data_IF_103890098803
#
_entry.id   IF_103890098803
#
_cell.length_a   1.000
_cell.length_b   1.000
_cell.length_c   1.000
_cell.angle_alpha   90.00
_cell.angle_beta   90.00
_cell.angle_gamma   90.00
#
_symmetry.space_group_name_H-M   'P 1'
#
loop_
_entity.id
_entity.type
_entity.pdbx_description
1 polymer ?
#
# COMPACT_ATOMS: atom_id res chain seq x y z
N UNK A 1 -9.73 23.35 -22.12
CA UNK A 1 -9.27 21.55 -21.67
C UNK A 1 -8.02 20.98 -22.97
N UNK A 2 -7.04 20.68 -22.23
CA UNK A 2 -5.72 20.19 -22.90
C UNK A 2 -6.01 18.46 -23.65
N UNK A 3 -6.39 18.36 -25.00
CA UNK A 3 -6.15 17.29 -25.47
C UNK A 3 -5.21 16.23 -24.94
N UNK A 4 -5.34 15.24 -24.19
CA UNK A 4 -4.70 13.77 -24.12
C UNK A 4 -4.62 13.15 -24.72
N UNK A 5 -3.71 12.64 -25.41
CA UNK A 5 -3.30 11.12 -26.25
C UNK A 5 -3.76 10.32 -25.46
N UNK A 6 -4.29 9.21 -26.15
CA UNK A 6 -4.09 7.98 -24.88
C UNK A 6 -3.30 6.85 -24.31
N UNK A 7 -2.10 7.52 -24.85
CA UNK A 7 -0.69 6.76 -23.98
C UNK A 7 -0.67 8.04 -22.71
N UNK A 8 -1.18 9.30 -23.00
CA UNK A 8 -0.90 10.17 -21.99
C UNK A 8 -1.78 9.70 -20.61
N UNK A 9 -3.28 9.50 -21.44
CA UNK A 9 -4.32 9.23 -20.44
C UNK A 9 -4.04 7.55 -19.75
N UNK A 10 -3.21 6.65 -20.31
CA UNK A 10 -2.55 5.74 -19.58
C UNK A 10 -1.68 6.04 -18.53
N UNK A 11 -0.70 6.65 -18.31
CA UNK A 11 0.50 6.93 -17.92
C UNK A 11 0.28 7.84 -16.76
N UNK A 12 -0.66 8.71 -16.82
CA UNK A 12 -1.66 9.34 -16.04
C UNK A 12 -1.92 8.28 -14.84
N UNK A 13 -2.99 7.67 -15.11
CA UNK A 13 -3.79 6.63 -14.54
C UNK A 13 -2.38 5.53 -14.31
N UNK A 14 -1.75 4.93 -14.73
CA UNK A 14 -0.62 4.26 -13.72
C UNK A 14 0.15 5.07 -12.93
N UNK A 15 0.64 5.98 -13.26
CA UNK A 15 1.26 6.94 -12.24
C UNK A 15 0.68 7.22 -10.79
N UNK A 16 -0.73 7.89 -10.64
CA UNK A 16 -1.63 7.78 -9.63
C UNK A 16 -1.58 6.44 -9.48
N UNK A 17 -1.77 5.15 -9.13
CA UNK A 17 -2.20 4.36 -9.31
C UNK A 17 -0.76 3.95 -8.33
N UNK A 18 0.49 3.79 -9.27
CA UNK A 18 1.47 3.59 -8.23
C UNK A 18 1.71 4.41 -7.01
N UNK A 19 1.62 5.37 -6.69
CA UNK A 19 1.13 6.23 -5.74
C UNK A 19 0.57 5.73 -4.45
N UNK A 20 -0.73 4.90 -4.57
CA UNK A 20 -1.82 4.47 -4.08
C UNK A 20 -1.46 3.23 -3.93
N UNK A 21 -0.87 2.07 -4.34
CA UNK A 21 -0.95 0.84 -4.82
C UNK A 21 -0.59 0.18 -3.50
N UNK A 22 0.47 0.70 -2.90
CA UNK A 22 0.79 -0.05 -1.22
C UNK A 22 -0.46 0.36 -0.47
N UNK A 23 -1.53 0.93 -0.45
CA UNK A 23 -2.58 1.47 0.35
C UNK A 23 -3.34 0.68 -0.01
N UNK A 24 -3.73 0.64 -1.12
CA UNK A 24 -4.55 -0.43 -1.76
C UNK A 24 -4.35 -1.84 -1.71
N UNK A 25 -2.92 -2.48 -1.25
CA UNK A 25 -2.71 -3.84 -0.59
C UNK A 25 -3.22 -3.89 0.41
N UNK A 26 -2.90 -2.61 1.12
CA UNK A 26 -3.19 -2.64 3.02
C UNK A 26 -4.51 -2.77 3.01
N UNK A 27 -5.63 -2.08 2.35
CA UNK A 27 -6.99 -2.27 1.97
C UNK A 27 -7.20 -3.75 1.74
N UNK A 28 -6.80 -4.20 1.20
CA UNK A 28 -7.24 -5.68 0.07
C UNK A 28 -6.98 -6.69 1.34
N UNK A 29 -6.22 -6.35 2.18
CA UNK A 29 -6.00 -7.30 3.70
C UNK A 29 -6.66 -6.74 4.67
N UNK A 30 -6.90 -5.44 4.84
CA UNK A 30 -8.21 -5.28 5.56
C UNK A 30 -9.89 -5.77 5.20
N UNK A 31 -10.06 -5.68 4.07
CA UNK A 31 -11.02 -5.72 3.48
C UNK A 31 -11.54 -7.62 3.22
N UNK A 32 -10.60 -8.37 3.39
CA UNK A 32 -10.49 -9.71 3.16
C UNK A 32 -10.54 -10.36 4.77
N UNK A 33 -11.67 -11.33 5.01
CA UNK A 33 -11.67 -11.80 6.23
C UNK A 33 -10.73 -12.74 6.47
N UNK A 34 -10.13 -14.01 5.56
CA UNK A 34 -8.76 -14.32 5.51
C UNK A 34 -7.48 -13.67 5.69
N UNK A 35 -7.20 -12.93 4.95
CA UNK A 35 -6.64 -11.95 4.81
C UNK A 35 -5.96 -11.64 6.32
N UNK A 36 -7.15 -10.46 6.32
CA UNK A 36 -7.24 -9.79 7.79
C UNK A 36 -6.83 -10.85 9.18
N UNK A 37 -7.88 -12.15 9.19
CA UNK A 37 -7.31 -12.84 10.36
C UNK A 37 -5.83 -13.76 9.77
N UNK A 38 -5.19 -13.55 9.01
CA UNK A 38 -3.69 -14.22 9.04
C UNK A 38 -2.88 -13.35 9.21
N UNK A 39 -3.22 -11.84 8.57
CA UNK A 39 -2.05 -10.54 9.03
C UNK A 39 -2.46 -10.52 10.82
N UNK A 40 -3.60 -10.55 11.43
CA UNK A 40 -3.44 -9.91 12.84
C UNK A 40 -2.92 -11.28 13.88
N UNK A 41 -2.92 -12.50 13.29
CA UNK A 41 -2.05 -14.00 13.61
C UNK A 41 -0.86 -13.46 13.54
N UNK A 42 -0.19 -13.16 12.63
CA UNK A 42 1.43 -12.87 12.23
C UNK A 42 1.33 -11.55 12.72
N UNK A 43 0.75 -10.81 13.06
CA UNK A 43 1.24 -9.63 14.18
C UNK A 43 1.05 -10.20 15.48
N UNK A 44 0.50 -10.85 15.82
CA UNK A 44 0.48 -11.23 17.22
C UNK A 44 1.46 -12.03 17.38
N UNK A 45 2.55 -12.65 16.33
CA UNK A 45 3.52 -13.50 16.66
C UNK A 45 4.95 -12.85 16.33
N UNK A 46 4.98 -12.04 15.36
CA UNK A 46 5.71 -11.45 14.87
C UNK A 46 6.03 -9.69 15.36
N UNK A 47 5.14 -8.95 15.97
CA UNK A 47 4.63 -7.75 16.02
C UNK A 47 4.91 -6.80 14.98
N UNK A 48 3.87 -5.68 14.97
CA UNK A 48 2.74 -5.00 14.21
C UNK A 48 4.19 -4.24 12.79
N UNK A 49 5.31 -3.97 13.25
CA UNK A 49 6.06 -3.03 12.99
C UNK A 49 7.11 -3.97 11.88
N UNK A 50 7.13 -5.54 12.17
CA UNK A 50 7.74 -6.22 11.48
C UNK A 50 7.11 -6.66 10.11
N UNK A 51 5.70 -6.80 10.35
CA UNK A 51 4.83 -7.38 9.20
C UNK A 51 4.52 -6.15 8.61
N UNK A 52 4.58 -4.65 8.79
CA UNK A 52 4.21 -4.01 8.30
C UNK A 52 5.03 -3.75 7.53
N UNK A 53 6.40 -3.54 7.53
CA UNK A 53 7.78 -3.72 6.98
C UNK A 53 7.98 -4.90 5.66
N UNK A 54 7.56 -5.66 6.34
CA UNK A 54 7.53 -7.10 5.04
C UNK A 54 6.59 -6.80 4.17
N UNK A 55 5.15 -6.59 4.13
CA UNK A 55 4.39 -6.20 3.54
C UNK A 55 4.64 -5.15 2.47
N UNK A 56 5.07 -4.13 2.90
CA UNK A 56 5.39 -2.54 2.40
C UNK A 56 6.34 -3.41 1.31
N UNK A 57 7.30 -4.21 1.62
CA UNK A 57 8.82 -4.35 1.11
C UNK A 57 8.36 -5.65 -0.06
N UNK A 58 7.28 -6.15 -0.02
CA UNK A 58 7.16 -6.83 -0.70
C UNK A 58 6.02 -6.56 -2.14
N UNK A 59 5.39 -5.50 -1.62
CA UNK A 59 4.68 -4.49 -2.26
C UNK A 59 5.65 -3.71 -3.19
N UNK A 60 6.71 -3.53 -2.68
CA UNK A 60 7.48 -2.38 -3.43
C UNK A 60 8.51 -3.18 -4.40
N UNK A 61 8.84 -4.59 -4.07
CA UNK A 61 9.58 -5.64 -4.59
C UNK A 61 8.61 -5.92 -6.08
N UNK A 62 7.43 -6.19 -5.91
CA UNK A 62 6.40 -6.53 -6.68
C UNK A 62 6.00 -5.85 -8.04
N UNK A 63 5.95 -4.56 -7.55
CA UNK A 63 5.77 -3.70 -8.20
C UNK A 63 6.52 -2.44 -8.76
N UNK A 64 8.12 -3.10 -8.47
CA UNK A 64 9.03 -2.26 -9.00
C UNK A 64 9.23 -0.57 -8.32
N UNK A 65 8.79 -0.39 -7.45
CA UNK A 65 8.39 0.92 -6.90
C UNK A 65 9.68 1.51 -6.21
N UNK A 66 10.21 2.41 -6.74
CA UNK A 66 11.01 3.39 -5.58
C UNK A 66 10.99 3.86 -5.08
N UNK A 67 11.74 4.25 -3.71
CA UNK A 67 11.07 5.06 -2.84
C UNK A 67 10.90 6.51 -3.29
N UNK A 68 9.53 6.58 -3.39
CA UNK A 68 8.74 8.02 -3.26
C UNK A 68 8.48 8.91 -1.89
N UNK A 69 8.50 9.45 -1.65
CA UNK A 69 7.88 9.60 -0.18
C UNK A 69 6.57 9.45 0.07
N UNK A 70 6.27 8.62 0.68
CA UNK A 70 5.14 8.18 1.76
C UNK A 70 4.00 8.78 1.55
N UNK A 71 2.95 8.46 0.81
CA UNK A 71 1.37 9.44 0.44
C UNK A 71 0.93 9.62 2.13
N UNK A 72 1.00 11.14 1.30
CA UNK A 72 0.53 11.55 2.64
C UNK A 72 -0.58 11.59 3.71
N UNK A 73 -1.84 10.78 3.15
CA UNK A 73 -2.88 10.45 3.96
C UNK A 73 -3.12 8.91 3.57
N UNK A 74 -2.47 8.01 4.13
CA UNK A 74 -3.00 6.55 3.75
C UNK A 74 -4.30 6.29 4.15
N UNK A 75 -5.29 5.37 3.38
CA UNK A 75 -6.45 5.51 3.55
C UNK A 75 -6.80 4.13 4.57
N UNK A 76 -5.96 3.10 4.24
CA UNK A 76 -5.47 2.33 5.29
C UNK A 76 -5.30 2.35 7.01
N UNK A 77 -6.08 1.31 7.30
CA UNK A 77 -5.88 2.10 9.24
C UNK A 77 -4.83 1.11 9.92
N UNK A 78 -4.64 -0.19 8.44
CA UNK A 78 -2.92 -0.95 9.05
C UNK A 78 -1.90 -0.14 8.86
N UNK A 79 -1.36 0.88 7.75
CA UNK A 79 -0.69 2.09 7.15
C UNK A 79 -0.57 3.46 8.25
N UNK A 80 -1.74 3.61 8.91
CA UNK A 80 -2.01 4.71 9.25
C UNK A 80 -1.73 4.07 10.81
N UNK A 81 -2.21 2.80 11.37
CA UNK A 81 -1.85 2.74 12.93
C UNK A 81 -0.11 2.50 13.14
N UNK A 82 0.25 2.12 12.11
CA UNK A 82 2.02 2.21 11.86
C UNK A 82 2.36 3.53 11.91
N UNK A 83 1.82 4.20 11.46
CA UNK A 83 2.55 5.90 11.47
C UNK A 83 2.16 6.38 12.97
N UNK A 84 1.28 6.13 13.47
CA UNK A 84 0.89 6.81 14.73
C UNK A 84 1.52 6.16 15.85
N UNK A 85 2.44 5.27 15.83
CA UNK A 85 3.17 4.49 16.68
C UNK A 85 4.91 4.44 16.54
N UNK A 86 4.86 5.32 15.41
CA UNK A 86 6.74 5.89 15.15
C UNK A 86 6.69 7.00 15.36
#
# INVERSE_FOLDING_TARGET
>A
MEFKSSVEVADDAIRKMNERITDEVFLTIQNDRELMGAYLRAVQEEGLDRVNQTVGRAVKKAYGLENKEREGEPESTLIRSHMMFE
#
